data_IF_890861062698
#
_entry.id   IF_890861062698
#
_cell.length_a   1.000
_cell.length_b   1.000
_cell.length_c   1.000
_cell.angle_alpha   90.00
_cell.angle_beta   90.00
_cell.angle_gamma   90.00
#
_symmetry.space_group_name_H-M   'P 1'
#
loop_
_entity.id
_entity.type
_entity.pdbx_description
1 polymer ?
#
# COMPACT_ATOMS: atom_id res chain seq x y z
N UNK A 1 -34.85 -9.76 2.83
CA UNK A 1 -33.78 -8.39 2.89
C UNK A 1 -32.30 -8.30 2.36
N UNK A 2 -32.37 -7.65 0.58
CA UNK A 2 -31.70 -7.93 -0.54
C UNK A 2 -29.96 -7.14 -0.28
N UNK A 3 -29.87 -6.11 0.69
CA UNK A 3 -28.88 -5.51 1.06
C UNK A 3 -27.35 -5.94 1.99
N UNK A 4 -27.71 -7.55 2.37
CA UNK A 4 -26.63 -7.95 3.10
C UNK A 4 -25.87 -8.44 2.44
N UNK A 5 -26.48 -9.43 1.14
CA UNK A 5 -25.50 -10.27 0.44
C UNK A 5 -24.33 -9.39 -0.66
N UNK A 6 -25.09 -7.56 -1.49
CA UNK A 6 -24.12 -7.01 -1.90
C UNK A 6 -23.03 -6.66 -1.08
N UNK A 7 -23.68 -6.19 0.81
CA UNK A 7 -22.56 -5.51 1.07
C UNK A 7 -21.44 -6.65 1.59
N UNK A 8 -21.64 -8.03 1.84
CA UNK A 8 -20.45 -8.86 1.93
C UNK A 8 -19.86 -9.20 0.21
N UNK A 9 -20.18 -9.02 -0.23
CA UNK A 9 -19.16 -9.02 -1.74
C UNK A 9 -18.54 -8.24 -1.90
N UNK A 10 -19.24 -6.33 -1.53
CA UNK A 10 -17.94 -5.33 -1.82
C UNK A 10 -17.07 -5.70 -0.88
N UNK A 11 -17.14 -5.92 0.32
CA UNK A 11 -16.28 -6.06 1.68
C UNK A 11 -15.29 -7.56 1.21
N UNK A 12 -15.81 -8.31 0.39
CA UNK A 12 -14.78 -9.10 0.04
C UNK A 12 -13.87 -8.82 -0.90
N UNK A 13 -14.61 -8.27 -1.90
CA UNK A 13 -13.71 -7.79 -3.15
C UNK A 13 -13.02 -6.82 -2.18
N UNK A 14 -12.91 -5.93 -1.64
CA UNK A 14 -11.85 -4.93 -0.79
C UNK A 14 -10.92 -5.78 -0.30
N UNK A 15 -11.29 -6.38 0.39
CA UNK A 15 -10.25 -7.33 0.88
C UNK A 15 -9.21 -8.05 0.47
N UNK A 16 -9.61 -8.67 -0.95
CA UNK A 16 -8.99 -8.77 -1.77
C UNK A 16 -7.96 -7.58 -2.68
N UNK A 17 -8.36 -6.59 -2.87
CA UNK A 17 -7.84 -5.62 -3.39
C UNK A 17 -6.66 -5.13 -2.58
N UNK A 18 -7.22 -4.91 -1.33
CA UNK A 18 -6.44 -4.47 0.16
C UNK A 18 -5.19 -5.58 0.32
N UNK A 19 -5.51 -6.81 0.11
CA UNK A 19 -4.44 -7.83 0.23
C UNK A 19 -3.41 -7.94 -0.50
N UNK A 20 -4.00 -8.25 -2.13
CA UNK A 20 -2.58 -7.56 -3.18
C UNK A 20 -2.16 -6.69 -3.27
N UNK A 21 -2.96 -5.60 -2.55
CA UNK A 21 -2.02 -3.70 -2.24
C UNK A 21 -0.99 -4.17 -1.43
N UNK A 22 -1.01 -5.03 -0.55
CA UNK A 22 0.14 -5.11 0.92
C UNK A 22 0.68 -6.08 0.24
N UNK A 23 0.64 -7.47 -0.61
CA UNK A 23 1.96 -8.47 -1.28
C UNK A 23 2.71 -8.05 -1.95
N UNK A 24 2.37 -6.33 -3.51
CA UNK A 24 2.68 -6.07 -3.64
C UNK A 24 3.53 -5.01 -3.47
N UNK A 25 2.98 -4.21 -2.31
CA UNK A 25 3.77 -2.97 -1.68
C UNK A 25 5.13 -3.94 -0.94
N UNK A 26 5.05 -4.99 -0.14
CA UNK A 26 5.79 -5.54 0.84
C UNK A 26 7.17 -6.36 -0.22
N UNK A 27 6.76 -6.57 -1.41
CA UNK A 27 7.49 -7.38 -2.42
C UNK A 27 8.57 -6.29 -3.09
N UNK A 28 7.79 -4.96 -3.50
CA UNK A 28 8.64 -3.73 -4.04
C UNK A 28 9.46 -3.32 -2.80
N UNK A 29 8.84 -3.03 -1.56
CA UNK A 29 9.63 -2.57 -0.80
C UNK A 29 11.10 -3.19 -0.20
N UNK A 30 10.86 -4.97 -0.13
CA UNK A 30 11.36 -5.69 -0.23
C UNK A 30 13.20 -5.83 -1.43
N UNK A 31 12.63 -5.40 -2.38
CA UNK A 31 13.54 -4.99 -3.62
C UNK A 31 13.98 -3.68 -3.14
N UNK A 32 13.32 -2.97 -2.93
CA UNK A 32 13.69 -1.26 -2.55
C UNK A 32 14.92 -1.47 -1.53
N UNK A 33 15.00 -1.91 -0.53
CA UNK A 33 15.76 -2.44 0.72
C UNK A 33 16.47 -3.39 -0.09
N UNK A 34 16.85 -4.26 -0.29
CA UNK A 34 18.15 -5.15 -1.16
C UNK A 34 19.07 -3.59 -1.92
N UNK A 35 18.36 -3.57 -2.78
CA UNK A 35 19.22 -2.66 -3.49
C UNK A 35 19.99 -1.17 -2.68
N UNK A 36 18.98 -0.46 -1.45
CA UNK A 36 19.79 0.41 -0.37
C UNK A 36 20.55 -0.42 -0.16
N UNK A 37 20.86 -1.68 0.78
CA UNK A 37 21.68 -2.35 1.13
C UNK A 37 23.09 -2.66 0.48
N UNK A 38 22.79 -2.96 -1.09
CA UNK A 38 23.99 -3.12 -1.85
C UNK A 38 24.68 -1.88 -1.79
N UNK A 39 24.20 -0.44 -2.29
CA UNK A 39 24.55 0.64 -2.38
C UNK A 39 25.15 1.13 -1.05
N UNK A 40 24.87 1.18 0.30
CA UNK A 40 25.68 1.05 1.36
C UNK A 40 26.58 0.27 1.36
N UNK A 41 26.72 -0.67 1.24
CA UNK A 41 27.95 -1.50 1.44
C UNK A 41 28.95 -1.11 0.37
N UNK A 42 28.74 -0.42 -0.85
CA UNK A 42 29.36 -0.10 -1.47
C UNK A 42 29.90 1.47 -1.31
N UNK A 43 29.35 2.03 -0.74
CA UNK A 43 29.79 3.19 -0.35
C UNK A 43 30.79 3.70 -0.15
N UNK A 44 31.40 2.66 1.23
CA UNK A 44 33.38 3.04 1.70
C UNK A 44 33.88 3.10 0.11
N UNK A 45 33.96 2.60 -0.96
CA UNK A 45 34.53 2.39 -2.66
C UNK A 45 34.11 3.37 -3.28
N UNK A 46 32.84 3.99 -2.95
CA UNK A 46 32.42 5.00 -4.01
C UNK A 46 31.23 5.95 -3.38
N UNK A 47 32.46 7.28 -2.91
CA UNK A 47 31.24 8.05 -1.94
C UNK A 47 29.76 8.61 -2.49
N UNK A 48 30.04 8.79 -3.52
CA UNK A 48 28.57 9.22 -4.77
C UNK A 48 27.34 8.33 -4.24
N UNK A 49 27.54 6.73 -4.11
CA UNK A 49 27.12 5.75 -3.73
C UNK A 49 25.93 6.14 -2.62
N UNK A 50 26.78 6.76 -1.55
CA UNK A 50 25.95 7.08 -0.31
C UNK A 50 24.68 7.91 -0.62
N UNK A 51 24.69 8.83 -1.56
CA UNK A 51 23.63 9.42 -1.36
C UNK A 51 22.28 8.75 -2.26
N UNK A 52 22.63 7.63 -3.17
CA UNK A 52 21.91 6.87 -4.04
C UNK A 52 21.05 5.60 -2.39
N UNK A 53 22.23 5.30 -1.63
CA UNK A 53 21.55 4.62 -0.54
C UNK A 53 20.92 5.27 0.12
N UNK A 54 21.15 7.01 0.70
CA UNK A 54 19.95 7.07 1.14
C UNK A 54 18.70 7.73 1.05
N UNK A 55 18.91 7.99 -0.27
CA UNK A 55 17.58 7.97 -1.34
C UNK A 55 16.32 6.27 -1.20
N UNK A 56 17.15 5.67 -1.22
CA UNK A 56 16.27 4.55 -1.43
C UNK A 56 16.35 4.38 0.25
N UNK A 57 16.61 4.27 1.10
CA UNK A 57 16.40 4.46 2.06
C UNK A 57 15.25 5.13 2.48
N UNK A 58 14.69 6.59 2.30
CA UNK A 58 13.84 7.49 2.42
C UNK A 58 12.72 6.89 1.41
N UNK A 59 12.95 5.91 0.24
CA UNK A 59 11.85 5.80 -0.32
C UNK A 59 11.25 4.42 0.04
N UNK A 60 12.60 3.35 0.95
CA UNK A 60 11.16 2.33 1.48
C UNK A 60 10.68 2.74 2.78
N UNK A 61 11.18 4.30 3.87
CA UNK A 61 10.05 4.24 5.21
C UNK A 61 9.16 4.95 4.49
N UNK A 62 8.97 5.29 3.26
CA UNK A 62 7.50 5.82 2.34
C UNK A 62 6.83 4.71 2.37
N UNK A 63 7.24 4.06 1.66
CA UNK A 63 6.54 2.47 1.32
C UNK A 63 6.67 2.09 2.46
N UNK A 64 6.90 1.97 3.35
CA UNK A 64 6.42 1.06 5.53
C UNK A 64 4.98 1.98 5.31
N UNK A 65 5.34 3.63 5.32
CA UNK A 65 3.78 3.98 5.46
C UNK A 65 2.36 3.77 4.52
N UNK A 66 2.53 3.49 3.48
CA UNK A 66 1.86 3.05 2.33
C UNK A 66 1.28 1.80 3.03
N UNK A 67 2.42 1.19 3.04
CA UNK A 67 1.69 -0.73 4.01
C UNK A 67 1.19 -0.89 5.43
N UNK A 68 1.72 0.70 6.09
CA UNK A 68 0.80 0.64 7.58
C UNK A 68 -0.15 1.05 7.38
N UNK A 69 -0.90 1.83 6.46
CA UNK A 69 -2.13 2.55 6.06
C UNK A 69 -3.05 1.57 5.23
N UNK A 70 -2.41 0.27 4.12
CA UNK A 70 -2.90 -0.71 3.85
C UNK A 70 -3.27 -1.68 4.78
N UNK A 71 -2.53 -2.31 6.07
CA UNK A 71 -2.89 -3.03 6.74
C UNK A 71 -4.13 -2.52 7.76
N UNK A 72 -3.70 -1.17 7.85
CA UNK A 72 -5.48 -0.63 9.09
C UNK A 72 -6.62 -0.46 7.99
N UNK A 73 -6.38 -0.38 6.57
CA UNK A 73 -7.56 -0.35 5.71
C UNK A 73 -8.09 -2.49 6.08
N UNK A 74 -7.02 -3.02 5.83
CA UNK A 74 -7.58 -4.38 5.52
C UNK A 74 -8.31 -5.24 7.13
N UNK A 75 -7.68 -4.44 7.79
CA UNK A 75 -7.98 -4.64 9.09
C UNK A 75 -9.80 -4.05 9.33
N UNK A 76 -9.85 -3.20 9.27
CA UNK A 76 -11.05 -2.28 9.17
C UNK A 76 -11.89 -3.23 8.08
N UNK A 77 -12.03 -3.76 7.12
CA UNK A 77 -12.69 -4.35 6.01
C UNK A 77 -12.85 -5.57 6.91
N UNK A 78 -11.46 -6.70 7.29
CA UNK A 78 -11.65 -7.70 8.15
C UNK A 78 -12.74 -7.99 9.30
N UNK A 79 -13.00 -6.56 10.15
CA UNK A 79 -14.06 -6.56 11.11
C UNK A 79 -15.25 -5.80 10.68
N UNK A 80 -15.28 -5.66 9.19
CA UNK A 80 -16.76 -5.18 8.80
C UNK A 80 -17.07 -3.68 8.93
N UNK A 81 -15.74 -2.75 9.93
CA UNK A 81 -16.04 -1.70 10.26
C UNK A 81 -15.76 -0.75 9.21
N UNK A 82 -17.16 -0.20 8.41
CA UNK A 82 -17.05 0.14 7.27
C UNK A 82 -16.71 2.16 7.47
N UNK A 83 -17.13 2.66 9.12
CA UNK A 83 -16.88 3.92 9.45
C UNK A 83 -15.30 3.91 9.12
N UNK A 84 -14.42 3.33 9.56
CA UNK A 84 -13.05 3.32 9.64
C UNK A 84 -12.75 3.57 8.78
N UNK A 85 -13.31 2.14 7.43
CA UNK A 85 -12.77 2.31 6.00
C UNK A 85 -13.11 3.51 5.23
N UNK A 86 -14.13 4.09 5.70
CA UNK A 86 -14.24 5.15 5.08
C UNK A 86 -13.49 6.67 5.29
N UNK A 87 -13.22 6.36 6.40
CA UNK A 87 -12.53 7.42 7.23
C UNK A 87 -10.84 7.17 6.78
N UNK A 88 -10.51 5.97 6.43
CA UNK A 88 -9.04 5.57 6.12
C UNK A 88 -9.17 6.13 4.06
N UNK A 89 -10.55 5.94 3.58
CA UNK A 89 -10.60 5.69 1.93
C UNK A 89 -9.80 7.30 1.33
N UNK A 90 -8.96 7.33 0.70
CA UNK A 90 -8.55 8.11 0.10
C UNK A 90 -7.28 8.10 -0.88
N UNK A 91 -7.74 9.16 -1.64
CA UNK A 91 -6.92 8.69 -3.01
C UNK A 91 -5.96 9.54 -3.26
N UNK A 92 -5.94 10.24 -2.36
CA UNK A 92 -4.25 11.08 -2.47
C UNK A 92 -3.40 9.92 -2.33
N UNK A 93 -3.65 9.04 -1.02
CA UNK A 93 -2.70 7.58 -0.93
C UNK A 93 -2.68 6.90 -1.59
N UNK A 94 -4.16 6.34 -2.59
CA UNK A 94 -3.80 6.10 -3.93
C UNK A 94 -2.64 6.36 -4.87
N UNK A 95 -2.59 7.71 -4.85
CA UNK A 95 -1.40 8.47 -5.71
C UNK A 95 -0.36 8.20 -5.28
N UNK A 96 -0.30 8.33 -3.62
CA UNK A 96 0.77 8.08 -3.37
C UNK A 96 1.49 7.16 -3.41
N UNK A 97 0.51 5.97 -3.13
CA UNK A 97 1.04 4.36 -3.46
C UNK A 97 1.58 4.09 -5.12
N UNK A 98 1.25 4.82 -6.17
CA UNK A 98 1.15 4.36 -7.43
C UNK A 98 2.37 4.85 -7.74
N UNK A 99 3.07 6.29 -7.29
CA UNK A 99 4.34 6.66 -7.97
C UNK A 99 5.25 6.16 -6.87
N UNK A 100 4.98 6.03 -5.58
CA UNK A 100 6.19 5.53 -4.93
C UNK A 100 6.07 4.00 -4.45
N UNK A 101 5.06 3.61 -4.07
CA UNK A 101 4.90 1.64 -3.68
C UNK A 101 4.66 0.88 -5.38
N UNK A 102 4.98 1.36 -6.12
CA UNK A 102 4.53 0.87 -7.28
C UNK A 102 3.26 0.90 -8.11
N UNK A 103 3.06 0.34 -9.39
CA UNK A 103 2.30 0.48 -10.00
C UNK A 103 0.86 -0.35 -9.57
N UNK A 104 1.20 -1.63 -9.05
CA UNK A 104 0.28 -2.43 -8.71
C UNK A 104 -0.60 -2.15 -7.32
N UNK A 105 0.29 -1.92 -6.20
CA UNK A 105 -0.78 -1.31 -4.73
C UNK A 105 -1.43 0.17 -4.95
N UNK A 106 -0.83 0.90 -6.25
CA UNK A 106 -1.09 2.16 -6.73
C UNK A 106 -2.63 1.78 -6.54
N UNK A 107 -2.85 1.12 -8.13
CA UNK A 107 -4.05 0.09 -8.95
C UNK A 107 -5.14 -0.07 -7.63
N UNK A 108 -4.77 -1.27 -7.23
CA UNK A 108 -5.19 -2.10 -6.16
C UNK A 108 -6.54 -0.71 -4.97
N UNK A 109 -5.46 0.20 -4.74
CA UNK A 109 -5.77 1.02 -4.04
C UNK A 109 -6.73 1.93 -4.58
N UNK A 110 -7.22 2.03 -5.99
CA UNK A 110 -7.48 3.13 -6.43
C UNK A 110 -9.11 1.92 -6.62
N UNK A 111 -8.92 1.15 -6.92
CA UNK A 111 -10.31 0.12 -7.10
C UNK A 111 -10.75 -0.53 -5.60
N UNK A 112 -9.70 -0.39 -4.31
CA UNK A 112 -10.40 -0.68 -3.20
C UNK A 112 -11.30 0.93 -3.23
N UNK A 113 -10.56 1.86 -3.26
CA UNK A 113 -11.41 3.63 -3.04
C UNK A 113 -12.81 3.40 -3.43
N UNK A 114 -12.95 2.96 -5.36
CA UNK A 114 -14.48 3.26 -5.29
C UNK A 114 -14.86 2.27 -5.23
N UNK A 115 -14.54 1.30 -4.19
CA UNK A 115 -15.24 -0.24 -3.96
C UNK A 115 -15.98 0.04 -2.52
N UNK A 116 -15.03 1.09 -1.68
CA UNK A 116 -15.61 1.74 -0.60
C UNK A 116 -16.56 2.65 -0.41
N UNK A 117 -16.13 3.54 -1.22
CA UNK A 117 -17.26 4.40 -2.05
C UNK A 117 -18.81 3.94 -1.69
N UNK A 118 -19.17 3.06 -2.55
CA UNK A 118 -20.04 1.69 -2.90
C UNK A 118 -20.68 1.16 -1.48
N UNK A 119 -19.99 1.33 -0.35
CA UNK A 119 -20.46 0.45 0.83
C UNK A 119 -21.58 1.81 1.07
N UNK A 120 -22.99 1.79 1.25
CA UNK A 120 -23.41 2.38 2.00
C UNK A 120 -23.42 2.07 3.75
#
# INVERSE_FOLDING_TARGET
>A
MPGDGLRGHLLGNVKTFLLLAFIFAALFTAIVLAFAGVFTAAAPYAPSWAGIAGLLIALALLDVLVIARIYRMYKAAEIGDVTTLKSLNSLGWAIVALLFAGLIPGIMLILAHGTIEKLE
#
